data_IF_667667019494
#
_entry.id   IF_667667019494
#
_cell.length_a   1.000
_cell.length_b   1.000
_cell.length_c   1.000
_cell.angle_alpha   90.00
_cell.angle_beta   90.00
_cell.angle_gamma   90.00
#
_symmetry.space_group_name_H-M   'P 1'
#
loop_
_entity.id
_entity.type
_entity.pdbx_description
1 polymer ?
#
# COMPACT_ATOMS: atom_id res chain seq x y z
N UNK A 1 -22.41 7.77 16.77
CA UNK A 1 -21.06 8.23 17.23
C UNK A 1 -20.26 7.24 16.59
N UNK A 2 -19.44 8.12 16.13
CA UNK A 2 -18.03 7.34 15.27
C UNK A 2 -17.27 6.78 16.44
N UNK A 3 -17.49 5.82 16.08
CA UNK A 3 -16.69 4.48 16.96
C UNK A 3 -15.13 4.57 16.98
N UNK A 4 -14.78 6.00 17.71
CA UNK A 4 -13.32 6.82 17.87
C UNK A 4 -12.40 5.89 18.10
N UNK A 5 -11.95 4.44 18.13
CA UNK A 5 -11.28 3.59 18.43
C UNK A 5 -10.88 2.48 18.21
N UNK A 6 -10.54 2.09 16.60
CA UNK A 6 -9.45 2.08 16.20
C UNK A 6 -8.15 1.98 16.38
N UNK A 7 -7.20 1.77 17.50
CA UNK A 7 -5.78 1.10 17.45
C UNK A 7 -5.12 1.96 17.18
N UNK A 8 -4.25 2.69 17.65
CA UNK A 8 -3.31 3.00 17.62
C UNK A 8 -2.10 1.75 18.05
N UNK A 9 -1.87 1.30 16.94
CA UNK A 9 -1.04 0.65 16.55
C UNK A 9 0.27 0.89 15.53
N UNK A 10 1.67 0.75 16.07
CA UNK A 10 2.69 1.63 15.10
C UNK A 10 3.24 0.31 13.87
N UNK A 11 2.23 -0.15 13.50
CA UNK A 11 2.56 -1.20 11.99
C UNK A 11 2.29 -0.02 10.46
N UNK A 12 2.64 1.08 10.43
CA UNK A 12 2.22 1.67 9.64
C UNK A 12 2.15 0.87 7.59
N UNK A 13 1.51 0.80 7.07
CA UNK A 13 1.81 0.49 5.59
C UNK A 13 2.59 1.47 4.87
N UNK A 14 3.16 2.99 5.60
CA UNK A 14 3.60 4.02 4.65
C UNK A 14 5.16 3.57 4.76
N UNK A 15 6.37 2.44 5.21
CA UNK A 15 7.29 2.26 4.93
C UNK A 15 7.05 1.41 3.64
N UNK A 16 6.08 0.57 3.41
CA UNK A 16 5.66 -0.37 2.47
C UNK A 16 5.09 0.16 1.25
N UNK A 17 4.03 1.37 1.95
CA UNK A 17 3.83 2.13 0.25
C UNK A 17 4.89 2.86 -0.25
N UNK A 18 5.71 3.52 0.04
CA UNK A 18 7.39 4.33 0.03
C UNK A 18 8.28 3.64 -0.67
N UNK A 19 8.70 2.25 -0.52
CA UNK A 19 8.78 1.09 -0.89
C UNK A 19 8.35 0.88 -2.39
N UNK A 20 7.04 0.67 -2.01
CA UNK A 20 6.01 0.42 -3.63
C UNK A 20 6.24 1.73 -4.56
N UNK A 21 6.35 2.91 -4.33
CA UNK A 21 6.38 3.88 -5.22
C UNK A 21 7.92 3.84 -5.67
N UNK A 22 9.20 3.89 -4.97
CA UNK A 22 10.59 3.80 -5.58
C UNK A 22 10.56 2.88 -6.10
N UNK A 23 9.97 1.45 -6.27
CA UNK A 23 10.10 0.51 -6.85
C UNK A 23 9.95 0.82 -8.16
N UNK A 24 7.79 1.48 -8.24
CA UNK A 24 7.24 1.88 -9.62
C UNK A 24 8.21 2.73 -9.84
N UNK A 25 8.80 3.89 -9.78
CA UNK A 25 9.62 4.67 -10.28
C UNK A 25 10.45 4.25 -11.06
N UNK A 26 11.20 3.47 -10.41
CA UNK A 26 12.38 2.32 -10.77
C UNK A 26 11.84 1.13 -12.26
N UNK A 27 10.75 1.30 -12.24
CA UNK A 27 10.42 0.13 -13.51
C UNK A 27 10.31 -1.08 -12.94
N UNK A 28 10.58 -0.87 -11.85
CA UNK A 28 10.39 -2.52 -10.91
C UNK A 28 8.73 -2.93 -10.63
N UNK A 29 7.72 -2.95 -11.20
CA UNK A 29 6.18 -3.26 -11.31
C UNK A 29 5.73 -4.50 -10.50
N UNK A 30 6.19 -5.14 -10.28
CA UNK A 30 6.58 -6.53 -9.92
C UNK A 30 6.63 -6.51 -8.20
N UNK A 31 8.04 -5.96 -7.84
CA UNK A 31 8.20 -5.78 -6.71
C UNK A 31 7.23 -4.36 -5.70
N UNK A 32 6.98 -3.72 -6.85
CA UNK A 32 5.88 -2.61 -6.61
C UNK A 32 4.87 -3.08 -5.94
N UNK A 33 4.26 -4.05 -6.49
CA UNK A 33 2.93 -5.15 -6.56
C UNK A 33 2.94 -5.60 -5.05
N UNK A 34 4.48 -6.36 -4.73
CA UNK A 34 4.03 -6.89 -3.45
C UNK A 34 4.09 -6.14 -2.59
N UNK A 35 4.86 -4.53 -2.86
CA UNK A 35 5.24 -3.60 -1.57
C UNK A 35 3.86 -3.13 -0.94
N UNK A 36 3.25 -2.96 -2.34
CA UNK A 36 1.74 -2.76 -1.81
C UNK A 36 0.72 -3.57 -1.19
N UNK A 37 0.75 -5.01 -1.65
CA UNK A 37 0.28 -5.80 -1.15
C UNK A 37 0.42 -6.22 0.23
N UNK A 38 1.85 -5.79 0.49
CA UNK A 38 2.17 -5.99 2.16
C UNK A 38 1.51 -4.72 3.03
N UNK A 39 1.74 -3.84 2.42
CA UNK A 39 0.93 -3.00 3.13
C UNK A 39 -0.77 -2.78 3.18
N UNK A 40 -1.11 -3.76 2.42
CA UNK A 40 -2.42 -3.82 2.62
C UNK A 40 -2.27 -5.35 3.43
N UNK A 41 -1.78 -5.89 3.62
CA UNK A 41 -1.74 -6.86 4.86
C UNK A 41 -1.64 -6.29 6.62
N UNK A 42 -0.40 -5.49 6.35
CA UNK A 42 -0.72 -4.79 7.47
C UNK A 42 -1.47 -3.88 8.35
N UNK A 43 -1.68 -2.97 7.34
CA UNK A 43 -2.96 -1.93 7.51
C UNK A 43 -4.54 -2.01 6.44
N UNK A 44 -5.12 -3.03 6.62
CA UNK A 44 -6.20 -3.40 5.63
C UNK A 44 -7.26 -2.27 5.40
N UNK A 45 -7.62 -1.34 6.44
CA UNK A 45 -8.10 -0.62 6.41
C UNK A 45 -7.11 0.79 5.64
N UNK A 46 -6.03 1.20 5.51
CA UNK A 46 -4.82 1.98 4.62
C UNK A 46 -5.83 1.95 3.27
N UNK A 47 -6.94 2.65 2.30
CA UNK A 47 -6.87 2.58 1.47
C UNK A 47 -5.89 3.29 0.27
N UNK A 48 -5.21 3.75 0.42
CA UNK A 48 -3.99 4.37 0.09
C UNK A 48 -2.96 3.09 -0.80
N UNK A 49 -2.92 2.15 -0.53
CA UNK A 49 -2.44 1.11 -0.61
C UNK A 49 -2.86 -0.06 -2.05
N UNK A 50 -4.27 -0.11 -1.20
CA UNK A 50 -4.68 -1.16 -2.54
C UNK A 50 -5.34 0.13 -3.68
N UNK A 51 -5.44 1.65 -3.87
CA UNK A 51 -5.91 2.30 -5.18
C UNK A 51 -4.03 2.26 -5.41
N UNK A 52 -3.07 2.22 -4.87
CA UNK A 52 -1.77 2.44 -5.66
C UNK A 52 -2.17 0.83 -6.59
N UNK A 53 -1.85 -0.12 -5.72
CA UNK A 53 -1.85 -1.41 -6.08
C UNK A 53 -3.04 -1.75 -7.26
N UNK A 54 -4.40 -0.89 -7.19
CA UNK A 54 -5.24 -0.97 -8.65
C UNK A 54 -4.23 -0.43 -9.82
N UNK A 55 -4.50 0.94 -9.39
CA UNK A 55 -3.59 1.84 -10.46
C UNK A 55 -1.90 1.94 -11.05
N UNK A 56 -1.27 0.19 -9.96
CA UNK A 56 -0.17 0.39 -11.11
C UNK A 56 -0.86 -1.08 -11.93
N UNK A 57 -1.82 -2.16 -11.21
CA UNK A 57 -2.18 -3.13 -12.52
C UNK A 57 -2.60 -2.48 -13.53
N UNK A 58 -3.63 -1.18 -13.33
CA UNK A 58 -4.26 -0.82 -14.95
C UNK A 58 -3.49 -0.04 -15.94
N UNK A 59 -1.68 0.04 -15.06
CA UNK A 59 -0.78 0.12 -16.07
C UNK A 59 0.08 -0.61 -16.69
N UNK A 60 -0.21 -1.90 -16.38
CA UNK A 60 0.65 -3.24 -16.88
C UNK A 60 -0.60 -3.90 -17.82
N UNK A 61 -1.77 -2.99 -18.38
CA UNK A 61 -2.29 -3.49 -19.93
C UNK A 61 -1.87 -2.92 -20.57
#
# INVERSE_FOLDING_TARGET
>A
MFNKAMSLMPQSSEPAILLGLSLQQSGKLEAAAQAYAEAIRRQPEDLRARQLLERLASVTQ
#
